data_IF_963999213109
#
_entry.id   IF_963999213109
#
_cell.length_a   1.000
_cell.length_b   1.000
_cell.length_c   1.000
_cell.angle_alpha   90.00
_cell.angle_beta   90.00
_cell.angle_gamma   90.00
#
_symmetry.space_group_name_H-M   'P 1'
#
loop_
_entity.id
_entity.type
_entity.pdbx_description
1 polymer ?
#
# COMPACT_ATOMS: atom_id res chain seq x y z
N UNK A 1 -15.39 5.90 20.25
CA UNK A 1 -14.13 6.17 20.99
C UNK A 1 -13.21 4.90 20.29
N UNK A 2 -11.73 5.61 20.33
CA UNK A 2 -11.04 4.90 19.57
C UNK A 2 -10.26 3.69 20.65
N UNK A 3 -10.42 2.72 20.63
CA UNK A 3 -10.58 1.21 21.21
C UNK A 3 -8.63 1.39 21.69
N UNK A 4 -7.61 2.08 20.71
CA UNK A 4 -6.41 1.46 20.60
C UNK A 4 -5.32 2.41 21.70
N UNK A 5 -5.88 3.58 22.05
CA UNK A 5 -4.87 3.97 22.71
C UNK A 5 -4.43 3.39 24.02
N UNK A 6 -5.11 2.44 24.56
CA UNK A 6 -4.62 1.48 25.66
C UNK A 6 -3.67 0.67 25.36
N UNK A 7 -3.80 0.20 24.12
CA UNK A 7 -2.72 -1.02 23.56
C UNK A 7 -1.12 -0.46 24.29
N UNK A 8 -0.43 -1.26 24.18
CA UNK A 8 1.28 -1.18 24.09
C UNK A 8 1.25 -0.48 22.46
N UNK A 9 2.44 0.60 22.47
CA UNK A 9 2.51 0.90 20.97
C UNK A 9 3.38 -0.72 20.18
N UNK A 10 3.75 -1.51 20.65
CA UNK A 10 3.98 -2.61 20.10
C UNK A 10 3.15 -3.20 19.97
N UNK A 11 2.62 -3.85 20.55
CA UNK A 11 1.21 -4.68 20.42
C UNK A 11 0.42 -3.84 19.23
N UNK A 12 -0.24 -2.79 19.06
CA UNK A 12 -0.44 -2.02 18.46
C UNK A 12 0.20 -2.11 16.84
N UNK A 13 1.76 -1.67 17.01
CA UNK A 13 2.27 -2.19 15.31
C UNK A 13 1.70 -3.24 14.75
N UNK A 14 2.19 -4.51 15.82
CA UNK A 14 1.82 -6.13 15.05
C UNK A 14 0.67 -5.84 14.80
N UNK A 15 -0.45 -5.49 15.61
CA UNK A 15 -2.07 -5.64 14.63
C UNK A 15 -1.54 -4.88 13.41
N UNK A 16 -1.70 -3.60 12.74
CA UNK A 16 -1.36 -2.78 12.14
C UNK A 16 -0.53 -3.38 11.13
N UNK A 17 0.38 -4.02 11.19
CA UNK A 17 1.52 -4.89 10.16
C UNK A 17 0.25 -6.40 10.02
N UNK A 18 -0.83 -6.77 10.32
CA UNK A 18 -1.45 -7.99 10.10
C UNK A 18 -2.65 -7.93 9.14
N UNK A 19 -2.98 -6.40 8.93
CA UNK A 19 -3.54 -6.17 8.03
C UNK A 19 -3.58 -6.93 6.37
N UNK A 20 -4.87 -7.02 6.27
CA UNK A 20 -4.83 -7.75 4.79
C UNK A 20 -4.34 -6.88 3.64
N UNK A 21 -4.84 -5.88 3.58
CA UNK A 21 -4.78 -4.93 2.74
C UNK A 21 -4.23 -3.49 2.72
N UNK A 22 -4.13 -2.93 1.88
CA UNK A 22 -4.10 -0.95 1.75
C UNK A 22 -5.68 -0.49 2.23
N UNK A 23 -6.91 -0.76 2.07
CA UNK A 23 -7.79 -0.39 1.95
C UNK A 23 -8.24 -0.12 3.22
N UNK A 24 -7.95 -1.54 4.18
CA UNK A 24 -7.65 -1.63 5.49
C UNK A 24 -7.24 -0.82 6.05
N UNK A 25 -5.62 -0.54 5.83
CA UNK A 25 -5.13 0.86 6.36
C UNK A 25 -5.79 2.05 6.32
N UNK A 26 -5.74 2.18 5.39
CA UNK A 26 -6.29 3.72 5.14
C UNK A 26 -7.60 3.86 5.95
N UNK A 27 -8.56 2.99 6.17
CA UNK A 27 -9.80 2.70 6.76
C UNK A 27 -9.26 3.15 8.57
N UNK A 28 -8.53 2.44 8.94
CA UNK A 28 -8.02 2.61 10.23
C UNK A 28 -7.39 4.18 10.54
N UNK A 29 -6.46 4.12 9.14
CA UNK A 29 -5.39 5.43 9.43
C UNK A 29 -6.74 6.58 9.55
N UNK A 30 -8.28 6.83 9.04
CA UNK A 30 -9.63 7.68 9.34
C UNK A 30 -9.89 7.79 10.86
N UNK A 31 -9.55 6.31 11.11
CA UNK A 31 -10.68 6.06 12.63
C UNK A 31 -9.85 6.46 13.93
N UNK A 32 -8.75 6.36 13.87
CA UNK A 32 -7.73 5.93 14.81
C UNK A 32 -6.81 7.15 14.67
N UNK A 33 -7.06 8.02 15.77
CA UNK A 33 -5.51 8.84 15.55
C UNK A 33 -4.22 7.71 16.41
N UNK A 34 -4.31 7.30 16.89
CA UNK A 34 -3.58 6.40 17.77
C UNK A 34 -2.44 5.18 16.42
N UNK A 35 -3.67 4.63 15.39
CA UNK A 35 -2.86 4.22 14.45
C UNK A 35 -2.01 5.42 13.43
N UNK A 36 -3.22 6.50 13.35
CA UNK A 36 -1.99 7.84 12.50
C UNK A 36 -0.65 7.56 13.25
N UNK A 37 -0.54 7.69 14.16
CA UNK A 37 0.92 8.34 14.93
C UNK A 37 1.45 6.82 14.70
N UNK A 38 1.47 5.96 15.17
CA UNK A 38 2.50 4.59 14.57
C UNK A 38 2.59 4.28 13.45
N UNK A 39 1.77 4.96 12.44
CA UNK A 39 2.38 5.25 10.90
C UNK A 39 2.85 5.98 10.89
N UNK A 40 3.30 7.00 11.14
CA UNK A 40 3.91 8.28 11.49
C UNK A 40 5.46 7.74 12.05
N UNK A 41 5.51 7.60 12.71
CA UNK A 41 7.17 6.89 13.26
C UNK A 41 7.47 5.17 12.92
N UNK A 42 6.45 4.29 12.24
CA UNK A 42 7.24 2.89 11.70
C UNK A 42 6.17 2.53 10.65
N UNK A 43 5.99 3.96 9.51
CA UNK A 43 4.80 3.72 8.56
C UNK A 43 5.87 2.84 7.46
N UNK A 44 6.66 3.18 7.36
CA UNK A 44 7.97 2.11 6.31
C UNK A 44 8.00 0.85 6.06
N UNK A 45 8.26 0.48 7.50
CA UNK A 45 7.41 -1.02 7.95
C UNK A 45 6.44 -1.78 8.23
N UNK A 46 5.60 -0.72 8.04
CA UNK A 46 3.67 -1.35 7.62
C UNK A 46 3.37 -1.35 6.71
N UNK A 47 3.93 -0.63 5.58
CA UNK A 47 3.42 -0.51 4.41
C UNK A 47 4.27 -1.77 3.47
N UNK A 48 5.39 -1.47 4.07
CA UNK A 48 6.13 -2.98 3.40
C UNK A 48 5.53 -4.38 4.13
N UNK A 49 5.45 -4.75 5.19
CA UNK A 49 4.59 -5.42 5.42
C UNK A 49 3.31 -6.27 5.05
N UNK A 50 2.56 -5.07 4.48
CA UNK A 50 1.18 -5.11 4.08
C UNK A 50 1.21 -5.56 2.47
N UNK A 51 1.99 -4.57 1.98
CA UNK A 51 2.73 -4.93 0.61
C UNK A 51 2.98 -6.47 0.15
N UNK A 52 3.76 -7.37 1.08
CA UNK A 52 4.41 -8.19 0.73
C UNK A 52 3.59 -9.62 0.83
N UNK A 53 2.32 -9.11 1.94
CA UNK A 53 1.27 -10.05 2.02
C UNK A 53 0.27 -9.81 1.19
N UNK A 54 0.03 -8.74 0.07
CA UNK A 54 -1.12 -8.31 -0.51
C UNK A 54 -0.51 -8.28 -1.95
N UNK A 55 0.44 -8.06 -2.52
CA UNK A 55 1.03 -7.62 -3.83
C UNK A 55 1.65 -8.79 -4.57
N UNK A 56 1.97 -8.98 -5.50
CA UNK A 56 2.32 -9.17 -6.00
C UNK A 56 4.27 -8.97 -6.14
N UNK A 57 5.40 -9.83 -6.29
CA UNK A 57 6.87 -9.62 -6.54
C UNK A 57 6.93 -8.61 -7.13
N UNK A 58 6.14 -8.71 -8.09
CA UNK A 58 6.37 -7.72 -9.23
C UNK A 58 5.94 -6.38 -9.11
N UNK A 59 4.29 -6.38 -8.46
CA UNK A 59 3.87 -5.00 -7.66
C UNK A 59 4.65 -4.65 -6.52
N UNK A 60 4.65 -5.54 -6.01
CA UNK A 60 6.17 -4.80 -4.54
C UNK A 60 7.21 -4.41 -4.80
N UNK A 61 8.02 -4.66 -6.13
CA UNK A 61 9.30 -4.19 -6.59
C UNK A 61 8.78 -2.63 -7.09
N UNK A 62 7.94 -2.77 -8.05
CA UNK A 62 7.53 -1.79 -8.53
C UNK A 62 6.68 -0.48 -7.38
N UNK A 63 5.87 -1.14 -6.33
CA UNK A 63 6.19 -0.25 -5.12
C UNK A 63 7.46 0.50 -4.50
N UNK A 64 8.57 -0.79 -4.16
CA UNK A 64 9.60 -0.04 -3.87
C UNK A 64 10.36 1.33 -4.97
N UNK A 65 10.08 1.02 -6.13
CA UNK A 65 10.72 1.57 -6.66
C UNK A 65 9.74 3.07 -6.72
N UNK A 66 8.64 3.12 -6.79
CA UNK A 66 7.69 4.36 -6.67
C UNK A 66 7.62 5.17 -5.18
N UNK A 67 8.73 4.16 -3.97
CA UNK A 67 8.51 5.17 -2.63
C UNK A 67 9.62 6.18 -2.98
N UNK A 68 10.65 6.22 -3.63
CA UNK A 68 11.90 6.91 -3.97
C UNK A 68 11.30 8.18 -4.65
N UNK A 69 10.48 8.32 -5.74
CA UNK A 69 10.01 8.99 -6.58
C UNK A 69 8.82 9.94 -5.81
N UNK A 70 8.12 9.25 -4.77
CA UNK A 70 6.83 9.91 -3.70
C UNK A 70 8.06 11.37 -3.14
N UNK A 71 9.48 10.47 -2.67
CA UNK A 71 10.59 12.02 -1.56
C UNK A 71 10.61 12.99 -2.43
N UNK A 72 11.09 12.64 -3.80
CA UNK A 72 11.60 13.69 -4.40
C UNK A 72 10.31 14.57 -5.13
N UNK A 73 10.41 16.04 -4.49
CA UNK A 73 9.93 17.02 -5.20
C UNK A 73 10.26 17.01 -7.14
N UNK A 74 9.17 17.19 -7.22
CA UNK A 74 8.68 16.11 -9.13
C UNK A 74 9.76 17.60 -9.41
N UNK A 75 10.85 17.80 -9.88
CA UNK A 75 11.30 18.14 -10.94
C UNK A 75 11.54 17.11 -12.57
N UNK A 76 11.35 17.87 -13.23
CA UNK A 76 10.96 16.27 -14.63
C UNK A 76 11.88 16.24 -15.41
N UNK A 77 12.96 17.15 -14.93
CA UNK A 77 14.70 17.35 -15.37
C UNK A 77 15.31 15.73 -15.26
N UNK A 78 14.75 15.30 -13.97
CA UNK A 78 15.36 13.97 -13.31
C UNK A 78 15.19 13.07 -14.17
N UNK A 79 14.27 12.20 -14.77
CA UNK A 79 13.30 11.31 -15.74
C UNK A 79 15.14 10.61 -16.84
N UNK A 80 15.72 11.76 -17.16
CA UNK A 80 16.72 11.49 -18.25
C UNK A 80 18.19 11.03 -17.90
N UNK A 81 18.72 11.16 -16.41
CA UNK A 81 19.90 10.86 -16.25
C UNK A 81 19.99 9.60 -14.93
N UNK A 82 19.56 8.49 -14.99
CA UNK A 82 18.99 7.50 -14.42
C UNK A 82 20.17 6.77 -14.83
N UNK A 83 21.74 6.92 -14.70
CA UNK A 83 22.64 5.11 -14.55
C UNK A 83 22.07 4.30 -14.37
N UNK A 84 21.90 3.55 -14.70
CA UNK A 84 21.01 1.93 -13.78
C UNK A 84 21.95 1.35 -12.11
N UNK A 85 23.17 1.82 -12.21
CA UNK A 85 23.82 1.65 -10.88
C UNK A 85 23.35 2.22 -9.62
N UNK A 86 23.38 3.57 -9.89
CA UNK A 86 22.89 4.32 -9.02
C UNK A 86 21.30 4.11 -8.26
N UNK A 87 20.32 3.52 -9.63
CA UNK A 87 19.33 2.79 -9.06
C UNK A 87 18.98 1.85 -8.07
N UNK A 88 20.35 0.60 -8.23
CA UNK A 88 19.92 -0.66 -7.12
C UNK A 88 20.33 0.00 -6.10
N UNK A 89 20.97 0.89 -5.96
CA UNK A 89 21.35 1.83 -4.34
C UNK A 89 20.37 2.33 -3.51
N UNK A 90 19.49 2.82 -4.46
CA UNK A 90 18.13 3.55 -4.09
C UNK A 90 17.16 2.47 -3.95
N UNK A 91 16.89 1.26 -4.50
CA UNK A 91 15.73 0.62 -4.42
C UNK A 91 15.77 -0.42 -2.75
N UNK A 92 17.30 0.03 -2.34
CA UNK A 92 17.57 -0.64 -0.75
C UNK A 92 17.59 0.16 0.22
N UNK A 93 17.57 1.33 -0.24
CA UNK A 93 16.99 2.27 1.17
C UNK A 93 16.11 3.39 0.93
N UNK A 94 15.03 2.95 0.24
CA UNK A 94 13.93 3.40 0.09
C UNK A 94 12.87 3.84 1.47
N UNK A 95 13.44 4.56 1.80
CA UNK A 95 12.14 5.69 3.39
C UNK A 95 11.27 7.05 2.59
N UNK A 96 10.35 6.00 2.67
CA UNK A 96 9.13 7.35 2.38
C UNK A 96 8.95 8.38 3.69
N UNK A 97 8.84 9.58 3.07
CA UNK A 97 8.76 10.31 4.53
C UNK A 97 6.99 10.41 5.07
N UNK A 98 6.78 10.50 6.15
CA UNK A 98 5.30 10.36 6.26
C UNK A 98 4.06 11.04 5.46
N UNK A 99 4.59 12.47 5.32
CA UNK A 99 3.47 12.60 4.15
C UNK A 99 3.17 12.15 3.05
N UNK A 100 4.39 11.64 2.19
CA UNK A 100 4.53 10.83 1.30
C UNK A 100 3.82 9.26 1.40
N UNK A 101 4.07 8.92 2.43
CA UNK A 101 3.62 7.52 2.97
C UNK A 101 2.26 8.06 2.91
N UNK A 102 1.77 8.78 3.20
CA UNK A 102 0.14 9.03 3.44
C UNK A 102 -0.61 8.79 2.15
N UNK A 103 0.38 9.87 1.28
CA UNK A 103 -0.08 9.64 -0.32
C UNK A 103 -0.20 8.42 -0.56
N UNK A 104 0.78 7.18 -0.94
CA UNK A 104 1.42 6.38 -1.21
C UNK A 104 -0.17 5.34 -1.12
N UNK A 105 -0.31 5.30 0.40
CA UNK A 105 -1.10 3.83 0.79
C UNK A 105 -2.19 4.23 0.61
N UNK A 106 -2.67 6.02 0.54
CA UNK A 106 -4.15 6.30 -0.23
C UNK A 106 -4.21 5.61 -1.83
N UNK A 107 -3.46 6.10 -2.27
CA UNK A 107 -3.07 5.72 -4.02
C UNK A 107 -3.47 4.01 -4.08
N UNK A 108 -2.70 3.40 -3.02
CA UNK A 108 -2.67 1.88 -3.54
C UNK A 108 -3.84 1.12 -3.08
N UNK A 109 -4.80 2.15 -1.52
CA UNK A 109 -5.79 2.21 -1.32
C UNK A 109 -7.10 1.97 -2.65
N UNK A 110 -6.97 2.83 -3.31
CA UNK A 110 -8.07 3.06 -4.39
C UNK A 110 -7.72 2.48 -5.53
N UNK A 111 -6.46 2.02 -6.20
CA UNK A 111 -5.54 0.70 -6.23
C UNK A 111 -6.31 -0.50 -6.49
N UNK A 112 -6.60 -1.03 -5.30
CA UNK A 112 -7.01 -2.12 -5.06
C UNK A 112 -8.13 -1.81 -4.78
N UNK A 113 -9.03 -1.00 -4.23
CA UNK A 113 -10.56 -0.94 -4.23
C UNK A 113 -10.75 -1.33 -5.37
N UNK A 114 -10.14 -0.42 -6.95
CA UNK A 114 -10.65 -0.56 -8.18
C UNK A 114 -10.91 -1.72 -8.58
N UNK A 115 -9.21 -2.27 -8.76
CA UNK A 115 -9.50 -3.95 -8.97
C UNK A 115 -10.59 -4.84 -7.92
N UNK A 116 -10.33 -4.86 -7.03
CA UNK A 116 -11.44 -5.32 -6.42
C UNK A 116 -13.11 -5.32 -7.05
N UNK A 117 -13.47 -4.08 -7.65
CA UNK A 117 -14.86 -3.73 -7.99
C UNK A 117 -14.58 -4.03 -9.28
N UNK A 118 -13.53 -4.34 -10.51
CA UNK A 118 -13.00 -4.76 -11.16
C UNK A 118 -13.62 -6.12 -11.31
N UNK A 119 -12.61 -6.78 -10.44
CA UNK A 119 -12.85 -8.22 -10.32
C UNK A 119 -14.11 -9.00 -9.98
N UNK A 120 -14.86 -8.00 -8.89
CA UNK A 120 -16.24 -8.70 -8.61
C UNK A 120 -17.16 -8.46 -9.85
N UNK A 121 -17.01 -6.92 -10.64
CA UNK A 121 -17.77 -6.92 -11.89
C UNK A 121 -17.34 -8.14 -13.21
N UNK A 122 -16.29 -8.38 -13.51
CA UNK A 122 -16.20 -9.57 -14.02
C UNK A 122 -16.41 -11.17 -13.43
N UNK A 123 -16.44 -11.43 -12.38
CA UNK A 123 -17.16 -12.52 -11.47
C UNK A 123 -18.60 -12.67 -12.06
N UNK A 124 -18.84 -11.38 -11.66
CA UNK A 124 -20.84 -11.20 -11.85
C UNK A 124 -21.04 -11.86 -13.43
N UNK A 125 -20.37 -10.84 -14.23
CA UNK A 125 -20.21 -11.49 -15.45
C UNK A 125 -20.21 -12.69 -16.18
N UNK A 126 -19.31 -13.47 -15.75
CA UNK A 126 -19.03 -14.99 -15.70
C UNK A 126 -19.73 -15.86 -15.63
N UNK A 127 -20.53 -15.46 -14.17
CA UNK A 127 -21.81 -15.72 -13.29
C UNK A 127 -22.93 -15.79 -14.43
N UNK A 128 -23.28 -15.23 -14.75
CA UNK A 128 -24.70 -14.91 -15.76
C UNK A 128 -24.37 -15.64 -16.62
N UNK A 129 -23.44 -15.88 -17.55
CA UNK A 129 -22.98 -16.44 -18.55
C UNK A 129 -22.88 -17.96 -18.71
N UNK A 130 -23.48 -18.29 -17.76
CA UNK A 130 -23.82 -20.27 -17.30
C UNK A 130 -24.23 -20.57 -18.27
N UNK A 131 -23.41 -21.95 -19.11
CA UNK A 131 -23.50 -22.30 -20.41
C UNK A 131 -25.03 -23.13 -19.67
N UNK A 132 -26.19 -22.92 -20.62
CA UNK A 132 -27.63 -24.14 -20.71
C UNK A 132 -26.93 -25.23 -21.00
N UNK A 133 -26.98 -26.50 -20.33
CA UNK A 133 -26.87 -27.70 -20.23
C UNK A 133 -27.27 -27.95 -21.12
N UNK A 134 -26.81 -28.68 -22.50
CA UNK A 134 -27.39 -29.39 -23.42
C UNK A 134 -27.98 -30.70 -22.69
N UNK A 135 -29.42 -30.97 -22.80
CA UNK A 135 -29.93 -31.99 -22.53
C UNK A 135 -29.58 -33.29 -23.36
#
# INVERSE_FOLDING_TARGET
MDPFPTLPPQILLDIVKLLPDFPALQALLHSSPAVARIVEECGNEIVDAIALRSLSLTVYNLLQQTKSLFNETWHPIHLYTLEAEDEQRRITSAHASPPSLRRLVSAASNIQHLSYCCLQSYLDRVSTLKPAHPR
#
